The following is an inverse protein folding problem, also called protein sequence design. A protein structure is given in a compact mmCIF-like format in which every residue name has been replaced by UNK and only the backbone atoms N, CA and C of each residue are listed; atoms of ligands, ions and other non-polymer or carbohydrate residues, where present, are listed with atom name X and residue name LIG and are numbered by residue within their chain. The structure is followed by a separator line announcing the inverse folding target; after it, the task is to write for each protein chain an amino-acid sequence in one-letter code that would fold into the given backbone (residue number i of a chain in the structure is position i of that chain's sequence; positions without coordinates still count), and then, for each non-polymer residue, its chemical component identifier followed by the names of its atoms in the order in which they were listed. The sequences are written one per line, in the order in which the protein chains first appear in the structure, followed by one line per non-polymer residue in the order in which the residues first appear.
data_IF_091723879590
#
_entry.id   IF_091723879590
#
_cell.length_a   1.000
_cell.length_b   1.000
_cell.length_c   1.000
_cell.angle_alpha   90.00
_cell.angle_beta   90.00
_cell.angle_gamma   90.00
#
_symmetry.space_group_name_H-M   'P 1'
#
loop_
_entity.id
_entity.type
_entity.pdbx_description
1 polymer ?
#
# COMPACT_ATOMS: atom_id res chain seq x y z
N UNK A 1 18.12 -14.32 -3.47
CA UNK A 1 16.49 -14.21 -3.17
C UNK A 1 15.49 -13.12 -3.99
N UNK A 2 14.30 -13.63 -3.93
CA UNK A 2 13.67 -12.74 -4.75
C UNK A 2 12.70 -12.58 -4.53
N UNK A 3 12.14 -11.36 -4.23
CA UNK A 3 10.63 -10.30 -3.55
C UNK A 3 10.22 -9.70 -3.99
N UNK A 4 8.54 -9.75 -3.95
CA UNK A 4 7.43 -9.05 -4.64
C UNK A 4 7.14 -8.21 -3.77
N UNK A 5 7.22 -6.69 -4.22
CA UNK A 5 6.09 -5.57 -3.13
C UNK A 5 5.01 -5.37 -4.49
N UNK A 6 3.83 -4.67 -3.45
CA UNK A 6 2.72 -4.66 -4.16
C UNK A 6 2.21 -3.39 -3.66
N UNK A 7 1.91 -2.15 -3.78
CA UNK A 7 1.18 -1.31 -3.29
C UNK A 7 0.29 -1.16 -4.07
N UNK A 8 -1.35 -1.85 -3.61
CA UNK A 8 -2.60 -2.26 -4.01
C UNK A 8 -3.47 -0.74 -4.14
N UNK A 9 -3.41 0.70 -5.11
CA UNK A 9 -4.59 1.59 -4.99
C UNK A 9 -5.69 0.97 -5.91
N UNK A 10 -6.46 2.14 -5.49
CA UNK A 10 -7.82 2.23 -5.79
C UNK A 10 -7.83 2.23 -7.87
N UNK A 11 -6.82 2.84 -8.34
CA UNK A 11 -7.12 2.95 -10.11
C UNK A 11 -5.39 2.54 -10.67
N UNK A 12 -5.01 1.93 -9.64
CA UNK A 12 -3.66 1.39 -10.21
C UNK A 12 -2.74 0.37 -8.96
N UNK A 13 -1.98 -0.34 -9.80
CA UNK A 13 -0.91 -1.30 -8.91
C UNK A 13 0.67 -0.84 -9.12
N UNK A 14 1.05 -0.67 -7.65
CA UNK A 14 2.75 -0.09 -8.43
C UNK A 14 3.49 -2.18 -7.77
N UNK A 15 4.15 -2.72 -8.87
CA UNK A 15 4.98 -3.32 -8.38
C UNK A 15 6.24 -3.37 -8.38
N UNK A 16 7.03 -3.92 -7.35
CA UNK A 16 8.44 -4.21 -7.30
C UNK A 16 8.97 -5.06 -7.13
N UNK A 17 9.61 -5.81 -8.16
CA UNK A 17 10.42 -7.09 -8.07
C UNK A 17 11.55 -6.31 -7.63
N UNK A 18 12.38 -7.65 -6.87
CA UNK A 18 14.09 -7.17 -6.00
C UNK A 18 14.53 -8.75 -6.17
N UNK A 19 15.51 -9.19 -6.97
CA UNK A 19 16.34 -10.24 -6.81
C UNK A 19 17.56 -9.83 -5.83
N UNK A 20 17.23 -9.87 -4.88
CA UNK A 20 18.80 -9.41 -3.67
C UNK A 20 19.98 -10.43 -4.51
N UNK A 21 21.68 -9.40 -5.00
CA UNK A 21 22.35 -10.11 -5.00
C UNK A 21 23.17 -10.10 -3.68
N UNK A 22 22.82 -9.77 -2.33
CA UNK A 22 23.56 -9.65 -1.43
C UNK A 22 24.35 -8.12 -0.74
N UNK A 23 24.13 -7.59 -1.73
CA UNK A 23 23.82 -6.05 -1.68
C UNK A 23 23.21 -5.29 -2.91
N UNK A 24 22.88 -3.82 -2.65
CA UNK A 24 22.38 -2.77 -3.02
C UNK A 24 22.65 -2.56 -4.76
N UNK A 25 24.14 -2.27 -4.90
CA UNK A 25 25.15 -2.46 -6.06
C UNK A 25 25.01 -4.11 -6.59
N UNK A 26 24.72 -5.29 -6.36
CA UNK A 26 24.58 -6.41 -7.02
C UNK A 26 22.68 -6.83 -7.37
N UNK A 27 22.16 -5.86 -6.41
CA UNK A 27 20.58 -6.26 -6.78
C UNK A 27 19.99 -6.05 -7.59
N UNK A 28 19.05 -6.35 -8.83
CA UNK A 28 18.61 -5.91 -9.76
C UNK A 28 16.88 -5.68 -9.26
N UNK A 29 16.15 -5.06 -9.44
CA UNK A 29 15.73 -4.31 -8.69
C UNK A 29 14.51 -3.63 -10.10
N UNK A 30 13.18 -4.34 -10.77
CA UNK A 30 12.36 -4.38 -11.72
C UNK A 30 11.13 -3.79 -10.84
N UNK A 31 10.99 -2.22 -11.07
CA UNK A 31 9.42 -1.70 -10.94
C UNK A 31 8.30 -1.01 -12.09
N UNK A 32 7.26 -1.13 -11.55
CA UNK A 32 6.07 -0.55 -12.71
C UNK A 32 5.28 -0.23 -12.06
N UNK A 33 4.08 0.83 -13.00
CA UNK A 33 3.24 1.23 -12.09
C UNK A 33 1.85 1.14 -13.06
N UNK A 34 1.26 -0.08 -12.79
CA UNK A 34 0.20 -0.54 -13.93
C UNK A 34 -1.29 0.15 -13.95
N UNK A 35 -2.18 0.07 -14.35
CA UNK A 35 -3.45 0.90 -14.49
C UNK A 35 -4.36 -0.83 -13.95
N UNK A 36 -5.13 0.06 -12.97
CA UNK A 36 -6.54 -1.15 -12.64
C UNK A 36 -7.83 -0.49 -13.57
N UNK A 37 -8.57 -0.93 -13.64
CA UNK A 37 -9.86 -0.75 -14.60
C UNK A 37 -10.96 -0.14 -13.28
N UNK A 38 -11.27 1.10 -13.27
CA UNK A 38 -12.41 1.27 -12.71
C UNK A 38 -13.71 1.86 -13.24
N UNK A 39 -14.53 0.97 -12.48
CA UNK A 39 -15.72 0.80 -12.86
C UNK A 39 -16.68 0.68 -11.82
N UNK A 40 -18.16 1.20 -12.29
CA UNK A 40 -18.76 0.66 -10.78
C UNK A 40 -19.27 -0.91 -10.94
N UNK A 41 -18.18 -1.66 -10.90
CA UNK A 41 -18.09 -3.16 -10.36
C UNK A 41 -16.63 -2.99 -9.93
N UNK A 42 -16.26 -2.90 -9.03
CA UNK A 42 -14.75 -2.81 -8.33
C UNK A 42 -14.55 -3.89 -7.82
N UNK A 43 -15.71 -4.65 -6.93
CA UNK A 43 -14.98 -6.03 -7.06
C UNK A 43 -14.47 -6.74 -8.22
N UNK A 44 -15.09 -7.01 -8.98
CA UNK A 44 -15.05 -7.81 -10.54
C UNK A 44 -13.40 -6.84 -10.94
N UNK A 45 -13.49 -5.62 -11.00
CA UNK A 45 -12.29 -5.01 -11.49
C UNK A 45 -10.80 -5.44 -11.00
N UNK A 46 -11.19 -6.11 -9.27
CA UNK A 46 -10.08 -6.03 -8.87
C UNK A 46 -9.57 -7.99 -8.73
N UNK A 47 -10.98 -8.04 -8.53
CA UNK A 47 -11.00 -9.87 -9.33
C UNK A 47 -10.40 -10.18 -10.86
N UNK A 48 -10.48 -9.45 -11.11
CA UNK A 48 -9.91 -9.68 -12.72
C UNK A 48 -8.91 -8.82 -13.73
N UNK A 49 -9.06 -7.41 -12.74
CA UNK A 49 -8.01 -7.06 -13.48
C UNK A 49 -6.48 -6.95 -12.40
N UNK A 50 -6.96 -7.06 -11.36
CA UNK A 50 -5.66 -6.75 -10.65
C UNK A 50 -4.62 -8.25 -10.95
N UNK A 51 -4.89 -9.61 -11.10
CA UNK A 51 -4.22 -10.61 -11.20
C UNK A 51 -3.43 -10.54 -12.70
N UNK A 52 -4.64 -9.82 -13.76
CA UNK A 52 -4.29 -9.66 -15.21
C UNK A 52 -2.91 -8.65 -14.75
N UNK A 53 -3.15 -7.58 -13.93
CA UNK A 53 -1.63 -6.86 -13.88
C UNK A 53 -0.20 -6.98 -13.76
N UNK A 54 -0.70 -8.12 -12.61
CA UNK A 54 0.66 -9.18 -12.01
C UNK A 54 1.08 -9.85 -12.75
N UNK A 55 0.55 -10.70 -13.63
CA UNK A 55 0.88 -11.75 -14.63
C UNK A 55 1.13 -11.04 -15.91
N UNK A 56 0.96 -9.64 -16.38
CA UNK A 56 1.55 -9.06 -17.35
C UNK A 56 2.63 -8.66 -16.78
N UNK A 57 2.92 -7.89 -15.59
CA UNK A 57 4.39 -7.83 -15.28
C UNK A 57 5.27 -8.55 -15.58
N UNK A 58 4.83 -10.07 -14.92
CA UNK A 58 6.15 -10.91 -15.12
C UNK A 58 6.77 -11.35 -16.23
N UNK A 59 5.23 -11.49 -17.32
CA UNK A 59 5.23 -12.25 -18.45
C UNK A 59 6.46 -11.12 -19.19
N UNK A 60 6.11 -9.97 -19.19
CA UNK A 60 6.57 -8.57 -19.93
C UNK A 60 8.46 -8.08 -19.55
N UNK A 61 8.61 -8.38 -18.20
CA UNK A 61 9.73 -8.88 -17.75
C UNK A 61 10.49 -10.32 -17.70
N UNK A 62 10.00 -11.16 -18.10
CA UNK A 62 10.61 -12.54 -18.17
C UNK A 62 10.67 -13.48 -16.65
N UNK A 63 9.71 -12.87 -15.78
CA UNK A 63 10.15 -13.29 -14.23
C UNK A 63 8.84 -14.57 -14.22
N UNK A 64 9.12 -14.92 -12.96
CA UNK A 64 8.47 -16.62 -12.80
C UNK A 64 7.74 -16.15 -11.30
N UNK A 65 6.60 -16.10 -11.33
CA UNK A 65 5.71 -15.90 -9.32
C UNK A 65 6.71 -17.22 -8.83
N UNK A 66 6.87 -18.26 -9.33
CA UNK A 66 7.30 -19.78 -8.08
C UNK A 66 8.88 -19.49 -7.97
N UNK A 67 9.77 -18.51 -8.26
CA UNK A 67 11.05 -18.03 -8.69
C UNK A 67 10.79 -17.00 -6.77
N UNK A 68 9.82 -16.78 -6.88
CA UNK A 68 9.47 -15.77 -5.44
C UNK A 68 9.43 -16.28 -4.17
N UNK A 69 10.44 -16.15 -3.36
CA UNK A 69 10.46 -16.27 -1.48
C UNK A 69 9.28 -15.48 -0.89
N UNK A 70 9.05 -14.53 -1.27
CA UNK A 70 7.97 -13.69 -0.64
C UNK A 70 7.30 -12.44 -1.43
N UNK A 71 6.40 -12.66 -0.79
CA UNK A 71 5.42 -11.00 -1.19
C UNK A 71 4.92 -10.64 -0.02
N UNK A 72 5.26 -9.06 -0.20
CA UNK A 72 4.43 -8.04 0.51
C UNK A 72 3.82 -7.23 0.04
N UNK A 73 2.18 -6.37 0.41
CA UNK A 73 1.59 -5.93 -0.46
C UNK A 73 1.13 -5.22 1.11
N UNK A 74 0.99 -4.13 0.57
CA UNK A 74 0.54 -2.67 0.86
C UNK A 74 -0.94 -1.96 0.12
N UNK A 75 -1.83 -1.10 1.17
CA UNK A 75 -3.07 -0.57 0.36
C UNK A 75 -3.08 0.38 0.34
N UNK A 76 -2.95 1.13 -0.65
CA UNK A 76 -2.67 2.76 -0.90
C UNK A 76 -4.44 3.33 -1.32
N UNK A 77 -5.50 2.38 -1.01
CA UNK A 77 -6.91 2.59 -0.86
C UNK A 77 -7.24 2.30 0.33
N UNK A 78 -8.36 3.00 0.34
CA UNK A 78 -9.50 3.09 1.81
C UNK A 78 -10.89 2.99 1.36
N UNK A 79 -10.90 3.22 -0.02
CA UNK A 79 -13.34 3.31 -0.14
C UNK A 79 -13.35 2.92 -1.47
N UNK A 80 -12.91 1.89 -1.73
CA UNK A 80 -13.12 0.67 -2.79
C UNK A 80 -14.71 0.46 -2.90
N UNK A 81 -15.00 -0.29 -1.63
CA UNK A 81 -16.48 -0.41 -1.55
C UNK A 81 -16.88 -0.09 -0.20
N UNK A 82 -18.42 -0.31 0.25
CA UNK A 82 -18.92 0.05 1.10
C UNK A 82 -19.48 -1.76 1.83
N UNK A 83 -19.20 -2.24 2.80
CA UNK A 83 -17.78 -1.18 4.16
C UNK A 83 -16.37 -1.62 3.48
N UNK A 84 -16.14 -0.45 3.88
CA UNK A 84 -14.69 -0.78 3.41
C UNK A 84 -13.49 -2.01 4.04
N UNK A 85 -13.67 -2.54 4.80
CA UNK A 85 -13.44 -3.85 5.62
C UNK A 85 -13.59 -4.75 4.72
N UNK A 86 -14.69 -4.99 3.68
CA UNK A 86 -14.61 -5.94 2.67
C UNK A 86 -13.77 -6.16 1.78
N UNK A 87 -13.04 -4.84 1.69
CA UNK A 87 -12.03 -4.63 0.58
C UNK A 87 -10.83 -5.85 1.00
N UNK A 88 -10.37 -6.01 2.73
CA UNK A 88 -9.17 -6.10 3.05
C UNK A 88 -9.24 -7.83 2.53
N UNK A 89 -10.74 -8.25 3.09
CA UNK A 89 -10.99 -9.50 2.71
C UNK A 89 -11.01 -9.96 1.57
N UNK A 90 -11.53 -9.40 1.15
CA UNK A 90 -11.79 -9.47 -0.95
C UNK A 90 -10.31 -10.02 -1.39
N UNK A 91 -9.54 -8.81 -1.11
CA UNK A 91 -7.99 -8.17 -1.72
C UNK A 91 -7.02 -9.76 -1.17
N UNK A 92 -7.85 -10.19 0.10
CA UNK A 92 -6.72 -10.98 0.64
C UNK A 92 -6.92 -12.41 -0.39
N UNK A 93 -8.31 -12.77 -0.24
CA UNK A 93 -8.63 -14.08 -1.43
C UNK A 93 -8.19 -13.84 -2.58
N UNK A 94 -8.60 -12.99 -3.78
CA UNK A 94 -7.91 -12.41 -4.75
C UNK A 94 -6.67 -12.87 -5.13
N UNK A 95 -5.77 -12.17 -4.23
CA UNK A 95 -3.80 -12.50 -4.37
C UNK A 95 -4.08 -13.82 -3.46
N UNK A 96 -4.57 -14.53 -2.28
CA UNK A 96 -4.33 -15.27 -2.12
C UNK A 96 -4.37 -16.63 -3.16
N UNK A 97 -5.26 -16.13 -4.39
CA UNK A 97 -5.38 -17.44 -5.18
C UNK A 97 -4.22 -16.81 -6.41
N UNK A 98 -3.89 -16.12 -6.15
CA UNK A 98 -3.07 -15.47 -7.31
C UNK A 98 -1.43 -16.24 -6.38
N UNK A 99 -0.74 -16.28 -5.71
CA UNK A 99 0.08 -16.24 -5.02
C UNK A 99 -0.17 -17.80 -3.99
N UNK A 100 -0.79 -18.56 -4.31
CA UNK A 100 -1.06 -19.94 -3.80
C UNK A 100 -0.14 -20.66 -3.15
N UNK A 101 1.10 -20.31 -4.16
CA UNK A 101 2.29 -21.36 -3.79
C UNK A 101 3.58 -20.43 -3.57
N UNK A 102 3.24 -19.23 -2.81
CA UNK A 102 4.36 -18.23 -2.82
C UNK A 102 3.97 -17.27 -1.84
N UNK A 103 4.55 -17.45 0.12
CA UNK A 103 4.17 -17.14 1.07
C UNK A 103 3.58 -15.56 0.62
N UNK A 104 2.21 -14.56 1.08
CA UNK A 104 1.76 -13.70 0.56
C UNK A 104 1.55 -13.29 1.86
N UNK A 105 1.75 -11.55 2.57
CA UNK A 105 1.55 -10.85 3.24
C UNK A 105 0.95 -9.80 3.30
N UNK A 106 -0.17 -9.73 3.98
CA UNK A 106 -0.87 -8.01 4.31
C UNK A 106 -0.01 -6.76 5.17
N UNK A 107 0.63 -6.08 4.72
CA UNK A 107 1.49 -4.81 5.53
C UNK A 107 0.21 -4.13 6.33
N UNK A 108 0.11 -4.34 7.45
CA UNK A 108 -0.38 -3.17 8.35
C UNK A 108 0.07 -1.82 8.54
N UNK A 109 -0.59 -1.08 9.42
CA UNK A 109 0.00 0.44 9.59
C UNK A 109 1.00 0.29 10.52
N UNK A 110 1.44 -0.61 11.57
CA UNK A 110 2.97 -0.46 12.50
C UNK A 110 3.73 -1.07 11.84
N UNK A 111 3.79 -1.89 10.75
CA UNK A 111 5.06 -2.48 9.79
C UNK A 111 4.77 -3.87 9.95
N UNK A 112 3.64 -4.58 10.86
CA UNK A 112 3.34 -5.62 10.91
C UNK A 112 2.78 -6.66 9.43
N UNK A 113 3.16 -7.60 9.67
CA UNK A 113 2.65 -8.47 8.47
C UNK A 113 2.09 -9.16 8.57
N UNK A 114 0.18 -9.47 8.45
CA UNK A 114 -0.38 -10.92 8.04
C UNK A 114 -0.57 -11.81 6.90
N UNK A 115 -0.49 -12.61 6.88
CA UNK A 115 -0.19 -14.03 6.26
C UNK A 115 -1.97 -13.40 5.18
N UNK A 116 -1.95 -13.74 3.87
CA UNK A 116 -3.12 -13.54 3.17
C UNK A 116 -4.21 -14.51 4.02
N UNK A 117 -3.81 -15.51 4.35
CA UNK A 117 -4.67 -16.95 4.48
C UNK A 117 -5.08 -16.59 5.89
N UNK A 118 -4.68 -15.49 6.86
CA UNK A 118 -5.35 -15.27 8.38
C UNK A 118 -6.17 -13.81 8.40
N UNK A 119 -6.31 -13.75 6.99
CA UNK A 119 -7.07 -12.09 7.37
C UNK A 119 -8.99 -12.58 7.09
N UNK A 120 -8.99 -13.66 6.82
CA UNK A 120 -10.38 -13.98 7.19
C UNK A 120 -10.87 -14.42 8.55
N UNK A 121 -9.99 -14.59 9.52
CA UNK A 121 -10.13 -14.76 11.01
C UNK A 121 -10.25 -13.50 11.58
N UNK A 122 -9.50 -12.18 11.12
CA UNK A 122 -9.58 -11.16 11.48
C UNK A 122 -10.99 -10.56 12.31
N UNK A 123 -10.70 -10.27 13.37
CA UNK A 123 -12.33 -9.28 13.86
C UNK A 123 -12.17 -7.99 13.18
N UNK A 124 -13.78 -7.28 12.57
CA UNK A 124 -13.70 -6.28 11.98
C UNK A 124 -13.17 -4.88 12.12
N UNK A 125 -12.71 -4.76 13.54
CA UNK A 125 -12.07 -3.70 14.01
C UNK A 125 -10.67 -3.88 13.71
N UNK A 126 -10.09 -4.58 13.28
CA UNK A 126 -8.79 -4.95 12.96
C UNK A 126 -8.22 -4.43 11.69
N UNK A 127 -9.18 -4.98 10.71
CA UNK A 127 -9.36 -4.81 9.32
C UNK A 127 -8.52 -2.85 8.96
N UNK A 128 -9.39 -1.73 9.73
CA UNK A 128 -9.43 -0.46 8.97
C UNK A 128 -7.43 -0.36 9.40
N UNK A 129 -7.07 -1.16 10.13
CA UNK A 129 -5.02 -1.35 10.46
C UNK A 129 -4.43 -1.27 8.59
N UNK A 130 -5.10 -2.26 8.02
CA UNK A 130 -3.88 -2.63 6.70
C UNK A 130 -4.89 -1.80 5.79
N UNK A 131 -5.40 -0.78 5.67
CA UNK A 131 -6.33 0.56 4.91
C UNK A 131 -4.71 1.72 4.69
N UNK A 132 -4.88 2.21 3.42
CA UNK A 132 -3.82 3.32 3.43
C UNK A 132 -2.44 3.52 4.16
N UNK A 133 -1.73 1.69 4.13
CA UNK A 133 -0.49 1.71 4.90
C UNK A 133 0.87 1.93 3.78
N UNK A 134 0.61 2.26 2.65
CA UNK A 134 1.72 2.79 1.95
C UNK A 134 2.27 3.34 2.56
N UNK A 135 2.35 3.97 3.42
CA UNK A 135 3.08 5.38 3.92
C UNK A 135 4.41 4.62 4.45
N UNK A 136 3.75 3.36 5.04
CA UNK A 136 4.78 3.20 5.71
C UNK A 136 6.17 2.42 5.50
N UNK A 137 6.27 2.07 4.23
CA UNK A 137 7.68 1.64 3.73
C UNK A 137 8.84 3.24 3.68
N UNK A 138 8.09 3.70 3.12
CA UNK A 138 8.85 5.65 3.18
C UNK A 138 9.13 6.24 4.45
N UNK A 139 7.99 5.84 5.23
CA UNK A 139 8.41 6.08 6.69
C UNK A 139 9.76 5.23 7.31
N UNK A 140 9.40 3.92 6.87
CA UNK A 140 10.32 2.77 7.88
C UNK A 140 11.98 3.15 7.03
N UNK A 141 12.58 3.63 5.61
CA UNK A 141 13.39 4.00 5.20
C UNK A 141 13.47 5.51 6.04
N UNK A 142 12.88 6.22 5.78
CA UNK A 142 12.99 7.46 6.56
C UNK A 142 13.80 7.50 8.05
N UNK A 143 12.84 6.70 8.74
CA UNK A 143 13.65 6.09 9.95
C UNK A 143 14.99 5.56 10.19
N UNK A 144 15.54 5.23 9.59
CA UNK A 144 16.56 4.21 9.07
C UNK A 144 17.65 5.39 9.11
N UNK A 145 17.23 6.49 8.56
CA UNK A 145 18.05 7.56 7.95
C UNK A 145 18.19 8.65 9.24
N UNK A 146 16.96 9.17 9.81
CA UNK A 146 17.12 10.48 10.51
C UNK A 146 16.21 10.01 11.92
N UNK A 147 16.81 10.41 13.00
CA UNK A 147 16.57 10.49 14.06
C UNK A 147 14.96 10.79 14.40
N UNK A 148 15.06 12.30 14.07
CA UNK A 148 14.08 13.08 14.47
C UNK A 148 13.84 13.57 13.07
N UNK A 149 12.24 13.84 12.25
CA UNK A 149 12.03 14.22 11.48
C UNK A 149 10.30 14.18 10.96
N UNK A 150 9.89 14.21 9.69
CA UNK A 150 9.04 13.96 8.64
C UNK A 150 9.16 13.65 7.62
N UNK A 151 8.77 12.58 7.41
CA UNK A 151 8.51 11.93 6.22
C UNK A 151 7.32 12.48 5.39
N UNK A 152 7.47 13.06 4.09
CA UNK A 152 6.39 13.34 3.67
C UNK A 152 6.31 12.83 2.09
N UNK A 153 5.30 12.11 2.30
CA UNK A 153 4.95 11.16 0.93
C UNK A 153 3.41 11.92 0.36
N UNK A 154 3.62 12.48 -0.76
CA UNK A 154 2.86 12.86 -1.67
C UNK A 154 2.44 12.31 -2.75
N UNK A 155 1.55 11.58 -2.97
CA UNK A 155 1.06 10.85 -4.11
C UNK A 155 0.04 11.80 -5.02
N UNK A 156 -0.27 11.18 -5.78
CA UNK A 156 -1.23 12.36 -6.99
C UNK A 156 -2.17 12.87 -6.90
N UNK A 157 -2.84 12.06 -5.63
CA UNK A 157 -4.65 12.58 -4.62
C UNK A 157 -4.02 12.71 -3.03
N UNK A 158 -3.02 12.27 -2.98
CA UNK A 158 -3.23 12.57 -1.26
C UNK A 158 -1.54 12.98 -0.81
N UNK A 159 -1.50 13.31 0.25
CA UNK A 159 -0.37 13.63 1.20
C UNK A 159 -0.19 12.84 2.82
N UNK A 160 0.76 12.06 2.98
CA UNK A 160 0.91 11.43 4.10
C UNK A 160 2.15 12.34 4.33
N UNK A 161 1.58 12.81 6.03
CA UNK A 161 2.55 13.74 6.89
C UNK A 161 3.01 12.78 8.27
N UNK A 162 4.08 11.85 8.31
CA UNK A 162 4.15 11.20 9.21
C UNK A 162 5.43 11.47 10.02
N UNK A 163 5.14 11.87 11.30
CA UNK A 163 6.22 11.95 12.04
C UNK A 163 6.87 10.85 12.68
N UNK A 164 8.84 11.49 12.24
CA UNK A 164 9.05 10.30 13.24
C UNK A 164 9.75 10.58 14.41
N UNK A 165 10.08 9.72 15.80
CA UNK A 165 10.53 10.71 16.83
C UNK A 165 11.52 9.28 17.39
N UNK A 166 12.27 9.56 17.74
CA UNK A 166 13.81 8.98 18.09
C UNK A 166 13.82 7.96 17.58
N UNK A 167 13.91 7.90 16.01
CA UNK A 167 13.68 6.84 15.36
C UNK A 167 12.32 5.76 15.09
N UNK A 168 11.22 6.38 15.62
CA UNK A 168 9.49 5.26 15.75
C UNK A 168 9.10 6.47 14.75
N UNK A 169 8.48 5.48 14.02
CA UNK A 169 7.70 5.97 13.03
C UNK A 169 6.17 6.42 13.56
N UNK A 170 5.11 7.28 13.97
CA UNK A 170 4.35 8.42 14.51
C UNK A 170 3.99 7.46 15.85
N UNK A 171 4.73 7.50 16.93
CA UNK A 171 4.66 6.58 17.88
C UNK A 171 3.12 7.35 18.73
N UNK A 172 2.95 7.98 19.11
CA UNK A 172 1.59 8.37 19.22
C UNK A 172 0.65 7.97 18.54
N UNK A 173 0.54 8.28 16.82
CA UNK A 173 -0.73 7.29 16.42
C UNK A 173 -0.86 6.16 16.30
N UNK A 174 0.41 5.32 16.53
CA UNK A 174 0.69 3.66 15.93
C UNK A 174 0.20 3.31 17.65
N UNK A 175 0.38 3.64 18.23
CA UNK A 175 0.36 3.44 19.97
C UNK A 175 -1.52 2.22 20.11
N UNK A 176 -2.31 2.64 18.62
CA UNK A 176 -3.67 2.06 18.29
C UNK A 176 -3.61 1.88 16.67
N UNK A 177 -2.90 0.87 15.86
CA UNK A 177 -3.01 0.80 14.77
C UNK A 177 -4.50 0.48 14.22
N UNK A 178 -5.34 -0.26 14.56
CA UNK A 178 -6.85 -0.34 14.23
C UNK A 178 -7.52 1.28 14.39
N UNK A 179 -7.17 2.41 15.39
CA UNK A 179 -7.68 3.11 15.68
C UNK A 179 -6.43 4.15 14.48
N UNK A 180 -5.46 3.48 13.82
CA UNK A 180 -4.57 4.28 13.33
C UNK A 180 -5.15 5.55 12.07
N UNK A 181 -6.30 5.30 11.00
CA UNK A 181 -6.60 5.75 10.13
C UNK A 181 -7.59 6.69 10.15
N UNK A 182 -7.93 6.89 11.41
CA UNK A 182 -8.77 7.48 12.14
C UNK A 182 -8.03 8.65 12.70
N UNK A 183 -7.36 8.55 13.51
CA UNK A 183 -6.12 9.10 14.16
C UNK A 183 -5.63 10.07 13.04
N UNK A 184 -5.32 9.18 11.86
CA UNK A 184 -4.18 10.55 11.14
C UNK A 184 -5.27 11.32 10.45
N UNK A 185 -6.45 11.31 10.03
CA UNK A 185 -7.41 11.89 9.70
C UNK A 185 -7.85 13.23 10.85
N UNK A 186 -7.77 12.82 11.89
CA UNK A 186 -8.40 13.57 13.18
C UNK A 186 -7.01 14.39 13.18
N UNK A 187 -5.96 14.41 12.95
CA UNK A 187 -4.64 14.78 13.68
C UNK A 187 -3.78 15.77 12.80
N UNK A 188 -4.53 15.79 10.92
CA UNK A 188 -3.77 16.07 10.00
C UNK A 188 -2.37 15.51 9.66
N UNK A 189 -2.58 13.92 9.78
CA UNK A 189 -1.29 13.21 9.72
C UNK A 189 -1.63 12.89 7.60
N UNK A 190 -2.89 12.81 7.34
CA UNK A 190 -3.04 12.30 5.86
C UNK A 190 -4.25 13.81 5.42
N UNK A 191 -4.14 14.58 4.17
CA UNK A 191 -4.35 15.34 3.45
C UNK A 191 -4.85 14.92 2.14
N UNK A 192 -6.02 14.99 1.77
CA UNK A 192 -6.63 14.92 0.39
C UNK A 192 -6.25 15.90 -0.62
N UNK A 193 -4.85 16.22 -0.47
CA UNK A 193 -3.84 17.07 -1.02
C UNK A 193 -2.66 16.27 -2.44
N UNK A 194 -2.67 16.43 -3.39
CA UNK A 194 -1.72 15.33 -4.34
C UNK A 194 -1.07 16.39 -5.44
N UNK A 195 -0.31 15.72 -6.32
CA UNK A 195 0.49 16.62 -7.01
C UNK A 195 -0.53 16.74 -8.58
N UNK A 196 -1.47 16.13 -8.43
CA UNK A 196 -1.78 16.22 -9.71
C UNK A 196 -3.55 16.27 -10.34
N UNK A 197 -3.84 15.48 -8.93
CA UNK A 197 -5.73 14.76 -8.98
C UNK A 197 -6.54 15.74 -8.31
N UNK A 198 -5.70 16.73 -7.44
CA UNK A 198 -6.80 17.56 -6.74
C UNK A 198 -7.15 18.48 -6.73
N UNK A 199 -8.45 18.60 -7.12
CA UNK A 199 -9.26 19.82 -7.75
C UNK A 199 -8.91 21.30 -7.07
N UNK A 200 -8.72 21.80 -7.97
CA UNK A 200 -8.78 23.30 -7.76
C UNK A 200 -9.41 24.04 -6.28
N UNK A 201 -10.30 23.91 -6.76
CA UNK A 201 -11.86 23.95 -5.89
C UNK A 201 -11.46 24.07 -4.04
N UNK A 202 -10.79 22.26 -4.35
CA UNK A 202 -10.41 21.96 -2.91
C UNK A 202 -8.95 22.75 -2.01
N UNK A 203 -8.40 23.36 -3.02
CA UNK A 203 -7.40 24.33 -2.15
C UNK A 203 -7.72 25.84 -1.79
N UNK A 204 -8.65 26.37 -3.14
CA UNK A 204 -9.47 27.66 -2.73
C UNK A 204 -10.27 27.91 -3.25
N UNK A 205 -10.81 28.61 -2.59
CA UNK A 205 -12.23 29.28 -2.82
C UNK A 205 -12.57 30.23 -3.79
N UNK A 206 -10.96 31.49 -4.16
CA UNK A 206 -10.93 32.30 -4.81
C UNK A 206 -9.46 32.27 -4.21
N UNK A 207 -9.46 32.85 -6.16
CA UNK A 207 -7.83 33.12 -6.42
C UNK A 207 -7.94 34.27 -6.67
N UNK A 208 -6.67 35.14 -5.98
CA UNK A 208 -6.63 36.46 -6.14
C UNK A 208 -6.14 37.11 -7.97
N UNK A 209 -6.72 37.52 -8.49
CA UNK A 209 -6.56 37.75 -10.35
C UNK A 209 -6.08 39.78 -10.22
#
# INVERSE_FOLDING_TARGET
MEVLGLDVGNGKVKLCHIRWGGSWGRSQIQWDSLPLPISNLRRQDFETGLPLQVLNFFETRGLSISALSQVLICCSHAFSYQPYTDSVAHLGDVLGRLFKQVPASLLRADGQSCPLNKLPALLADELPAYLLSNFYGSALLGSRLIRNGLSLDMGTTTLDLIPIRNGLIDPEGLADPAGYLRYRYAHGRIHWLGLTDTPLSLLADHVPV
#
